data_IF_160475320026
#
_entry.id   IF_160475320026
#
_cell.length_a   1.000
_cell.length_b   1.000
_cell.length_c   1.000
_cell.angle_alpha   90.00
_cell.angle_beta   90.00
_cell.angle_gamma   90.00
#
_symmetry.space_group_name_H-M   'P 1'
#
loop_
_entity.id
_entity.type
_entity.pdbx_description
1 polymer ?
#
# COMPACT_ATOMS: atom_id res chain seq x y z
N UNK A 1 -77.84 39.28 18.30
CA UNK A 1 -78.28 38.79 19.50
C UNK A 1 -77.59 37.22 19.82
N UNK A 2 -76.36 36.92 19.90
CA UNK A 2 -75.90 37.20 21.64
C UNK A 2 -74.50 37.26 20.86
N UNK A 3 -73.44 38.24 21.27
CA UNK A 3 -71.76 38.05 21.22
C UNK A 3 -71.46 36.83 22.69
N UNK A 4 -70.40 36.31 22.45
CA UNK A 4 -69.24 35.75 23.18
C UNK A 4 -67.97 35.44 22.77
N UNK A 5 -67.13 36.30 23.42
CA UNK A 5 -65.62 36.88 23.52
C UNK A 5 -64.92 35.61 24.07
N UNK A 6 -64.35 34.79 23.12
CA UNK A 6 -63.60 34.31 23.27
C UNK A 6 -62.35 35.67 24.04
N UNK A 7 -61.52 35.01 25.07
CA UNK A 7 -60.56 35.40 25.24
C UNK A 7 -59.23 34.58 25.34
N UNK A 8 -58.28 35.38 24.32
CA UNK A 8 -56.79 35.34 24.17
C UNK A 8 -56.37 34.88 25.41
N UNK A 9 -55.65 33.52 25.76
CA UNK A 9 -54.80 33.62 26.82
C UNK A 9 -53.36 33.80 26.09
N UNK A 10 -52.77 34.95 25.80
CA UNK A 10 -51.07 34.44 26.05
C UNK A 10 -50.63 33.68 27.01
N UNK A 11 -50.36 32.25 26.53
CA UNK A 11 -49.09 31.93 27.49
C UNK A 11 -47.56 32.32 27.37
N UNK A 12 -46.87 33.04 28.29
CA UNK A 12 -46.06 33.58 28.33
C UNK A 12 -44.67 32.22 28.26
N UNK A 13 -44.21 31.85 27.00
CA UNK A 13 -42.93 31.00 27.27
C UNK A 13 -42.15 31.34 27.87
N UNK A 14 -41.92 31.34 29.09
CA UNK A 14 -40.65 31.49 30.13
C UNK A 14 -40.25 30.10 30.46
N UNK A 15 -38.95 30.05 30.21
CA UNK A 15 -38.09 28.59 30.86
C UNK A 15 -38.74 27.87 31.61
N UNK A 16 -38.14 26.61 29.95
CA UNK A 16 -38.72 25.56 30.58
C UNK A 16 -36.49 24.68 30.27
N UNK A 17 -35.80 24.87 31.07
CA UNK A 17 -34.60 23.19 30.83
C UNK A 17 -33.89 23.17 29.66
N UNK A 18 -33.48 24.53 29.48
CA UNK A 18 -31.37 24.18 29.36
C UNK A 18 -31.42 23.02 29.51
N UNK A 19 -31.82 21.60 29.77
CA UNK A 19 -30.97 20.66 30.14
C UNK A 19 -30.05 20.57 28.90
N UNK A 20 -28.88 21.09 29.64
CA UNK A 20 -27.69 20.33 28.43
C UNK A 20 -27.29 19.19 28.75
N UNK A 21 -27.78 18.20 27.32
CA UNK A 21 -27.06 16.84 27.45
C UNK A 21 -26.06 17.19 26.92
N UNK A 22 -25.34 16.65 28.18
CA UNK A 22 -23.86 16.30 28.27
C UNK A 22 -23.71 14.92 27.64
N UNK A 23 -23.55 15.14 26.35
CA UNK A 23 -23.28 13.76 25.22
C UNK A 23 -21.87 13.95 25.52
N UNK A 24 -21.40 13.35 26.77
CA UNK A 24 -19.69 12.74 27.23
C UNK A 24 -19.87 11.61 26.22
N UNK A 25 -19.22 11.79 24.86
CA UNK A 25 -18.51 11.44 24.26
C UNK A 25 -17.20 11.78 24.60
N UNK A 26 -16.82 9.88 24.63
CA UNK A 26 -15.68 9.43 24.57
C UNK A 26 -14.86 10.01 23.74
N UNK A 27 -14.13 10.95 23.96
CA UNK A 27 -13.45 11.92 22.63
C UNK A 27 -12.34 11.47 23.10
N UNK A 28 -11.32 10.81 21.79
CA UNK A 28 -10.25 10.28 21.93
C UNK A 28 -9.23 11.61 21.99
N UNK A 29 -8.83 11.61 22.93
CA UNK A 29 -7.77 12.72 23.89
C UNK A 29 -6.34 13.17 22.35
N UNK A 30 -7.18 14.12 21.74
CA UNK A 30 -6.55 14.80 20.38
C UNK A 30 -5.23 15.60 20.91
N UNK A 31 -4.17 15.57 21.40
CA UNK A 31 -2.65 16.17 21.61
C UNK A 31 -2.79 16.89 19.98
N UNK A 32 -3.01 17.91 20.52
CA UNK A 32 -2.58 19.04 19.31
C UNK A 32 -1.20 19.92 19.60
N UNK A 33 0.01 19.71 19.47
CA UNK A 33 1.18 19.95 19.20
C UNK A 33 1.25 21.28 17.99
N UNK A 34 1.14 22.29 18.24
CA UNK A 34 1.74 23.37 17.97
C UNK A 34 3.47 24.26 17.76
N UNK A 35 3.98 23.95 16.61
CA UNK A 35 5.14 23.75 16.61
C UNK A 35 5.61 25.41 15.57
N UNK A 36 4.18 26.38 16.06
CA UNK A 36 5.12 27.68 15.83
C UNK A 36 3.92 28.59 16.05
N UNK A 37 3.72 29.91 16.43
CA UNK A 37 2.57 30.42 16.49
C UNK A 37 2.44 31.09 15.03
N UNK A 38 1.20 30.49 14.54
CA UNK A 38 0.75 31.46 13.28
C UNK A 38 0.68 30.25 12.01
N UNK A 39 1.82 29.45 11.74
CA UNK A 39 1.69 28.28 10.63
C UNK A 39 2.09 27.19 10.44
N UNK A 40 2.05 26.21 11.32
CA UNK A 40 1.87 24.93 11.37
C UNK A 40 1.44 23.99 12.16
N UNK A 41 0.12 23.76 12.54
CA UNK A 41 -0.52 22.91 13.46
C UNK A 41 -0.63 21.71 13.38
N UNK A 42 0.08 20.62 13.39
CA UNK A 42 -0.18 19.31 13.36
C UNK A 42 -0.57 19.06 14.51
N UNK A 43 -1.80 18.13 13.82
CA UNK A 43 -2.88 17.29 14.70
C UNK A 43 -2.55 15.88 14.77
N UNK A 44 -1.42 15.79 16.46
CA UNK A 44 -0.88 14.46 16.27
C UNK A 44 -2.00 13.24 17.35
N UNK A 45 -2.60 12.46 16.25
CA UNK A 45 -2.99 11.27 16.82
C UNK A 45 -2.40 10.29 17.57
N UNK A 46 -2.35 10.32 19.29
CA UNK A 46 -1.62 9.21 19.74
C UNK A 46 -1.32 7.66 19.16
N UNK A 47 -2.67 7.05 18.95
CA UNK A 47 -3.13 6.12 18.83
C UNK A 47 -2.25 5.65 17.58
N UNK A 48 -2.71 6.16 16.34
CA UNK A 48 -2.06 5.67 15.20
C UNK A 48 -0.43 5.55 15.30
N UNK A 49 -0.04 7.17 15.90
CA UNK A 49 1.57 7.12 15.69
C UNK A 49 2.19 6.39 16.03
N UNK A 50 1.39 5.91 17.48
CA UNK A 50 2.30 4.42 18.46
C UNK A 50 2.09 3.03 17.50
N UNK A 51 0.88 3.03 16.98
CA UNK A 51 0.85 1.78 16.16
C UNK A 51 1.84 1.90 14.60
N UNK A 52 2.20 3.15 14.55
CA UNK A 52 2.80 2.75 13.30
C UNK A 52 4.18 2.72 13.42
N UNK A 53 4.75 3.68 14.91
CA UNK A 53 6.29 3.16 15.12
C UNK A 53 6.90 1.28 15.64
N UNK A 54 5.67 1.33 16.26
CA UNK A 54 5.67 -0.43 16.77
C UNK A 54 5.74 -1.65 15.57
N UNK A 55 4.77 -0.66 14.67
CA UNK A 55 5.04 -1.66 13.21
C UNK A 55 6.26 -1.16 12.69
N UNK A 56 6.79 0.00 12.44
CA UNK A 56 8.20 0.09 11.68
C UNK A 56 9.29 -0.56 12.74
N UNK A 57 9.27 -0.28 14.16
CA UNK A 57 10.11 -1.03 14.75
C UNK A 57 10.04 -3.00 14.48
N UNK A 58 8.76 -3.47 14.46
CA UNK A 58 9.15 -4.92 14.20
C UNK A 58 9.36 -5.23 12.76
N UNK A 59 8.90 -4.33 11.46
CA UNK A 59 9.53 -4.27 10.38
C UNK A 59 11.46 -4.06 10.29
N UNK A 60 12.03 -2.82 11.41
CA UNK A 60 13.50 -3.06 11.16
C UNK A 60 14.22 -4.26 12.33
N UNK A 61 12.90 -5.10 12.75
CA UNK A 61 13.34 -6.34 13.60
C UNK A 61 13.82 -7.13 12.89
N UNK A 62 12.72 -7.37 11.87
CA UNK A 62 12.40 -8.53 11.07
C UNK A 62 13.68 -8.16 9.91
N UNK A 63 13.59 -7.07 9.53
CA UNK A 63 15.11 -6.79 8.80
C UNK A 63 16.36 -7.45 9.08
N UNK A 64 16.79 -6.88 10.53
CA UNK A 64 17.87 -6.93 11.32
C UNK A 64 17.79 -8.32 11.60
N UNK A 65 16.88 -9.13 12.06
CA UNK A 65 16.97 -10.73 12.01
C UNK A 65 17.54 -11.63 10.57
N UNK A 66 17.19 -10.65 9.14
CA UNK A 66 17.67 -11.12 8.20
C UNK A 66 19.01 -10.91 7.79
N UNK A 67 19.32 -9.58 8.72
CA UNK A 67 20.78 -9.46 8.21
C UNK A 67 21.67 -10.59 9.18
N UNK A 68 21.41 -11.16 10.82
CA UNK A 68 21.52 -12.04 11.36
C UNK A 68 21.44 -13.37 10.88
N UNK A 69 20.58 -13.82 9.98
CA UNK A 69 20.52 -15.39 9.08
C UNK A 69 21.85 -16.26 8.79
N UNK A 70 21.30 -17.49 9.20
CA UNK A 70 22.27 -18.66 8.81
C UNK A 70 23.68 -18.80 9.43
N UNK A 71 23.53 -17.79 10.58
CA UNK A 71 24.65 -18.24 11.58
C UNK A 71 26.00 -17.81 10.58
N UNK A 72 26.16 -17.57 9.81
CA UNK A 72 27.42 -17.71 8.75
C UNK A 72 28.20 -16.68 9.71
N UNK A 73 27.55 -15.28 9.51
CA UNK A 73 28.29 -13.71 10.37
C UNK A 73 27.67 -14.17 11.97
N UNK A 74 28.36 -13.76 12.75
CA UNK A 74 27.86 -13.37 14.19
C UNK A 74 26.70 -12.39 14.20
N UNK A 75 26.05 -12.22 15.10
CA UNK A 75 25.83 -10.66 15.19
C UNK A 75 26.83 -9.45 15.35
N UNK A 76 27.37 -9.63 16.30
CA UNK A 76 28.75 -8.60 16.25
C UNK A 76 29.61 -8.36 15.21
N UNK A 77 29.84 -9.37 14.09
CA UNK A 77 30.34 -9.02 13.02
C UNK A 77 29.12 -8.50 12.15
N UNK A 78 28.13 -8.37 12.00
CA UNK A 78 27.04 -7.85 11.72
C UNK A 78 27.06 -6.50 11.91
N UNK A 79 27.25 -6.08 12.96
CA UNK A 79 27.06 -4.63 13.64
C UNK A 79 28.55 -3.96 12.98
N UNK A 80 29.57 -4.44 13.15
CA UNK A 80 30.92 -4.29 12.70
C UNK A 80 30.96 -3.83 11.30
N UNK A 81 30.54 -5.04 10.41
CA UNK A 81 30.24 -4.57 9.15
C UNK A 81 29.61 -2.80 8.86
N UNK A 82 28.17 -2.94 9.57
CA UNK A 82 27.51 -1.59 9.33
C UNK A 82 28.07 -0.57 9.68
N UNK A 83 28.96 -0.53 10.53
CA UNK A 83 29.91 0.52 11.11
C UNK A 83 31.26 0.87 10.77
N UNK A 84 31.77 -0.17 9.49
CA UNK A 84 33.11 -0.32 9.13
C UNK A 84 34.17 -0.95 9.84
N UNK A 85 33.59 -1.81 11.02
CA UNK A 85 34.84 -2.43 11.90
C UNK A 85 34.59 -4.09 11.90
N UNK A 86 34.15 -4.62 10.98
CA UNK A 86 33.86 -6.01 10.42
C UNK A 86 35.17 -6.22 9.73
N UNK A 87 34.92 -8.07 9.50
CA UNK A 87 35.93 -8.37 8.73
C UNK A 87 35.32 -8.38 7.10
N UNK A 88 36.09 -8.50 6.17
CA UNK A 88 36.28 -8.02 4.35
C UNK A 88 34.80 -8.75 4.36
N UNK A 89 34.71 -10.28 4.79
CA UNK A 89 34.07 -11.29 4.02
C UNK A 89 32.58 -10.91 4.94
N UNK A 90 32.33 -10.52 5.97
CA UNK A 90 31.27 -9.81 6.47
C UNK A 90 31.09 -8.49 6.22
N UNK A 91 31.81 -7.66 6.00
CA UNK A 91 31.27 -6.36 5.30
C UNK A 91 30.47 -6.91 3.67
N UNK A 92 31.27 -7.69 2.97
CA UNK A 92 30.39 -7.90 1.82
C UNK A 92 29.24 -8.97 2.17
N UNK A 93 29.54 -9.72 2.64
CA UNK A 93 27.94 -10.69 2.87
C UNK A 93 27.26 -9.80 3.30
N UNK A 94 26.71 -8.96 3.89
CA UNK A 94 26.16 -8.02 5.07
C UNK A 94 26.06 -6.90 4.26
N UNK A 95 27.06 -6.17 3.58
CA UNK A 95 26.35 -4.65 2.89
C UNK A 95 26.22 -4.92 1.19
N UNK A 96 26.75 -6.43 0.48
CA UNK A 96 26.01 -5.93 -0.74
C UNK A 96 25.35 -7.18 -1.12
N UNK A 97 25.45 -8.18 -0.14
CA UNK A 97 24.23 -8.91 -0.22
C UNK A 97 22.73 -9.08 0.35
N UNK A 98 22.95 -8.86 1.96
CA UNK A 98 21.79 -8.91 3.13
C UNK A 98 21.19 -7.13 2.72
N UNK A 99 21.95 -6.63 3.16
CA UNK A 99 21.13 -5.34 3.49
C UNK A 99 20.54 -4.46 2.58
N UNK A 100 21.24 -4.54 1.07
CA UNK A 100 19.95 -4.08 -0.32
C UNK A 100 18.95 -5.19 -0.57
N UNK A 101 18.93 -6.59 -0.70
CA UNK A 101 17.64 -7.00 0.20
C UNK A 101 16.57 -6.32 1.18
N UNK A 102 17.34 -6.17 2.26
CA UNK A 102 16.03 -6.08 3.47
C UNK A 102 15.74 -4.73 2.87
N UNK A 103 16.86 -3.52 3.05
CA UNK A 103 16.08 -2.38 2.13
C UNK A 103 15.05 -2.41 1.49
N UNK A 104 15.45 -3.06 0.31
CA UNK A 104 14.14 -3.07 -0.99
C UNK A 104 13.26 -3.72 -0.21
N UNK A 105 13.11 -4.69 0.32
CA UNK A 105 11.82 -5.61 1.33
C UNK A 105 10.91 -4.23 2.02
N UNK A 106 11.75 -3.54 2.84
CA UNK A 106 11.14 -2.58 3.49
C UNK A 106 10.27 -1.43 3.23
N UNK A 107 11.06 -1.00 1.75
CA UNK A 107 10.58 0.41 0.95
C UNK A 107 9.67 -0.23 0.25
N UNK A 108 9.61 -1.35 -0.64
CA UNK A 108 8.83 -2.32 -1.64
C UNK A 108 7.41 -2.17 -1.14
N UNK A 109 7.67 -2.73 0.27
CA UNK A 109 6.58 -3.49 1.13
C UNK A 109 6.07 -2.37 1.79
N UNK A 110 6.35 -0.85 2.00
CA UNK A 110 6.07 0.24 2.66
C UNK A 110 5.42 1.07 1.36
N UNK A 111 5.77 0.87 0.15
CA UNK A 111 5.07 1.55 -1.43
C UNK A 111 4.08 0.80 -0.93
N UNK A 112 3.91 -0.96 -1.18
CA UNK A 112 2.43 -1.42 -1.77
C UNK A 112 1.41 -1.13 -0.30
N UNK A 113 1.57 -1.09 0.48
CA UNK A 113 0.67 -0.79 1.69
C UNK A 113 0.77 0.39 1.83
N UNK A 114 1.19 1.73 1.31
CA UNK A 114 0.69 3.27 1.04
C UNK A 114 -0.18 3.20 -0.39
N UNK A 115 0.32 2.43 -1.27
CA UNK A 115 -0.46 2.31 -2.91
C UNK A 115 -1.61 1.42 -2.44
N UNK A 116 -1.97 0.79 -1.97
CA UNK A 116 -3.16 0.06 -1.20
C UNK A 116 -4.06 0.95 -0.29
N UNK A 117 -3.47 1.61 0.78
CA UNK A 117 -4.72 2.50 1.25
C UNK A 117 -4.99 3.45 1.06
N UNK A 118 -4.30 4.09 -0.31
CA UNK A 118 -4.96 4.94 -1.43
C UNK A 118 -5.81 4.43 -2.25
N UNK A 119 -5.60 3.54 -3.14
CA UNK A 119 -6.73 2.66 -3.28
C UNK A 119 -7.37 2.63 -3.08
N UNK A 120 -7.71 1.85 -1.67
CA UNK A 120 -8.77 1.78 -1.05
C UNK A 120 -9.89 2.96 -1.06
N UNK A 121 -8.80 3.81 -0.24
CA UNK A 121 -9.56 5.19 -0.23
C UNK A 121 -10.22 6.15 -1.27
N UNK A 122 -9.91 5.95 -2.68
CA UNK A 122 -10.41 6.19 -3.89
C UNK A 122 -11.33 5.28 -4.38
N UNK A 123 -11.49 4.04 -4.18
CA UNK A 123 -12.50 3.11 -4.70
C UNK A 123 -13.47 3.65 -3.83
N UNK A 124 -13.53 3.76 -2.34
CA UNK A 124 -14.22 3.38 -0.77
C UNK A 124 -14.71 2.40 -0.99
N UNK A 125 -13.75 0.64 -1.54
CA UNK A 125 -14.11 -0.46 -1.21
C UNK A 125 -12.77 -1.14 -0.36
N UNK A 126 -12.62 -1.95 0.54
CA UNK A 126 -11.69 -2.21 1.60
C UNK A 126 -11.07 -3.12 0.47
N UNK A 127 -11.77 -4.13 0.14
CA UNK A 127 -10.98 -4.72 -1.06
C UNK A 127 -10.25 -4.45 -2.46
N UNK A 128 -10.16 -3.21 -2.50
CA UNK A 128 -9.40 -2.65 -4.06
C UNK A 128 -8.22 -2.24 -3.23
N UNK A 129 -7.53 -3.26 -4.32
CA UNK A 129 -5.82 -3.17 -4.41
C UNK A 129 -5.27 -2.93 -5.98
N UNK A 130 -4.42 -2.59 -6.33
CA UNK A 130 -3.87 -2.09 -7.37
C UNK A 130 -3.85 -3.71 -7.93
N UNK A 131 -3.64 -4.56 -7.48
CA UNK A 131 -3.15 -5.93 -7.52
C UNK A 131 -4.41 -6.20 -8.88
N UNK A 132 -5.53 -6.37 -7.85
CA UNK A 132 -6.69 -6.77 -8.52
C UNK A 132 -7.43 -5.57 -9.79
N UNK A 133 -6.94 -4.53 -10.54
CA UNK A 133 -7.26 -3.75 -11.14
C UNK A 133 -6.51 -3.88 -12.21
N UNK A 134 -5.70 -4.73 -12.02
CA UNK A 134 -4.82 -5.28 -13.33
C UNK A 134 -3.21 -4.88 -13.83
N UNK A 135 -3.50 -4.12 -13.00
CA UNK A 135 -2.05 -3.04 -13.09
C UNK A 135 -0.92 -4.09 -13.32
N UNK A 136 -1.03 -5.44 -12.25
CA UNK A 136 0.46 -6.41 -12.19
C UNK A 136 0.33 -7.60 -13.23
N UNK A 137 -1.07 -7.15 -14.01
CA UNK A 137 -0.67 -8.31 -15.26
C UNK A 137 -0.62 -7.56 -16.55
N UNK A 138 -0.60 -6.26 -16.14
CA UNK A 138 -0.02 -5.34 -17.32
C UNK A 138 1.43 -4.89 -17.07
N UNK A 139 1.96 -4.88 -15.99
CA UNK A 139 3.65 -5.20 -15.45
C UNK A 139 4.13 -6.28 -16.31
N UNK A 140 3.17 -7.27 -15.67
CA UNK A 140 3.77 -8.51 -16.46
C UNK A 140 3.96 -8.72 -17.55
N UNK A 141 3.00 -8.15 -18.54
CA UNK A 141 2.58 -8.42 -19.67
C UNK A 141 4.41 -7.17 -20.42
N UNK A 142 4.43 -5.72 -20.17
CA UNK A 142 6.07 -5.40 -20.46
C UNK A 142 7.23 -6.04 -19.84
N UNK A 143 7.11 -6.65 -18.59
CA UNK A 143 8.15 -7.05 -18.46
C UNK A 143 8.76 -8.38 -19.02
N UNK A 144 7.89 -9.73 -19.80
CA UNK A 144 7.42 -10.65 -20.58
C UNK A 144 8.03 -9.99 -21.78
N UNK A 145 7.67 -9.16 -22.31
CA UNK A 145 7.71 -8.69 -24.35
C UNK A 145 9.29 -8.62 -23.81
N UNK A 146 9.50 -7.15 -22.87
CA UNK A 146 11.46 -7.65 -23.08
C UNK A 146 11.90 -8.76 -22.53
N UNK A 147 11.60 -9.37 -21.79
CA UNK A 147 12.26 -10.45 -21.58
C UNK A 147 12.51 -11.89 -23.00
N UNK A 148 11.16 -11.61 -23.76
CA UNK A 148 11.31 -12.53 -24.60
C UNK A 148 11.76 -11.93 -25.98
N UNK A 149 12.05 -10.44 -25.84
CA UNK A 149 12.41 -10.07 -27.29
C UNK A 149 13.29 -8.68 -27.16
N UNK A 150 13.56 -8.31 -26.01
CA UNK A 150 14.42 -7.18 -25.65
C UNK A 150 15.79 -8.10 -24.93
N UNK A 151 16.69 -6.75 -24.25
CA UNK A 151 17.63 -6.99 -23.21
C UNK A 151 17.25 -7.32 -21.81
N UNK A 152 17.25 -7.83 -21.07
CA UNK A 152 16.83 -8.45 -19.50
C UNK A 152 17.15 -6.88 -18.76
N UNK A 153 18.34 -6.25 -19.09
CA UNK A 153 18.71 -4.66 -18.38
C UNK A 153 16.97 -4.06 -18.06
N UNK A 154 16.74 -3.97 -19.26
CA UNK A 154 15.31 -3.06 -19.12
C UNK A 154 14.04 -4.00 -18.57
N UNK A 155 13.63 -4.79 -18.06
CA UNK A 155 12.82 -5.38 -17.50
C UNK A 155 11.65 -5.24 -16.51
N UNK A 156 12.69 -3.97 -15.55
CA UNK A 156 12.39 -2.95 -14.77
C UNK A 156 11.33 -1.91 -15.63
N UNK A 157 12.16 -1.54 -16.64
CA UNK A 157 11.36 -0.45 -17.87
C UNK A 157 9.97 -1.19 -17.94
N UNK A 158 10.31 -2.43 -18.81
CA UNK A 158 8.99 -2.74 -19.19
C UNK A 158 7.70 -3.30 -18.26
N UNK A 159 7.86 -3.44 -17.36
CA UNK A 159 7.38 -3.63 -16.38
C UNK A 159 6.59 -2.57 -15.42
N UNK A 160 7.29 -1.43 -15.78
CA UNK A 160 6.96 -0.35 -15.11
C UNK A 160 5.81 0.50 -16.51
N UNK A 161 6.41 0.23 -17.33
CA UNK A 161 5.84 0.71 -18.41
C UNK A 161 4.43 0.51 -19.02
N UNK A 162 4.50 -0.71 -18.81
CA UNK A 162 3.65 -2.32 -19.19
C UNK A 162 2.11 -1.65 -17.69
N UNK A 163 2.45 -1.33 -16.61
CA UNK A 163 1.79 -1.17 -15.82
C UNK A 163 1.24 0.02 -15.64
N UNK A 164 1.98 1.10 -15.84
CA UNK A 164 1.46 2.24 -15.98
C UNK A 164 0.29 2.20 -17.60
N UNK A 165 0.89 1.81 -18.66
CA UNK A 165 0.10 1.67 -19.62
C UNK A 165 -1.55 1.21 -19.60
N UNK A 166 -1.30 -0.31 -18.58
CA UNK A 166 -2.60 -0.81 -17.83
C UNK A 166 -3.77 0.04 -17.15
N UNK A 167 -3.27 1.25 -16.58
CA UNK A 167 -3.32 1.83 -15.37
C UNK A 167 -4.31 3.18 -16.47
N UNK A 168 -3.78 3.57 -17.27
CA UNK A 168 -4.17 4.62 -18.22
C UNK A 168 -5.32 4.06 -19.21
N UNK A 169 -5.03 2.86 -19.52
CA UNK A 169 -6.21 2.06 -20.43
C UNK A 169 -7.77 1.47 -19.56
N UNK A 170 -7.40 1.55 -18.33
CA UNK A 170 -8.13 1.18 -17.22
C UNK A 170 -9.10 2.48 -17.03
N UNK A 171 -8.17 3.53 -16.72
CA UNK A 171 -8.77 4.65 -16.69
C UNK A 171 -9.85 5.49 -17.69
N UNK A 172 -9.28 5.42 -18.94
CA UNK A 172 -10.13 5.90 -19.78
C UNK A 172 -11.39 4.59 -20.20
N UNK A 173 -11.32 3.42 -19.91
CA UNK A 173 -12.29 2.47 -20.39
C UNK A 173 -13.59 3.16 -18.88
N UNK A 174 -12.30 3.48 -17.37
CA UNK A 174 -13.83 4.16 -16.56
C UNK A 174 -14.28 5.82 -16.41
N UNK A 175 -13.99 6.09 -17.33
CA UNK A 175 -14.05 7.47 -17.31
C UNK A 175 -15.87 7.89 -17.98
N UNK A 176 -16.36 6.92 -18.94
CA UNK A 176 -17.11 7.31 -19.66
C UNK A 176 -18.93 6.77 -18.66
N UNK A 177 -18.87 8.18 -17.71
CA UNK A 177 -19.61 7.95 -16.81
C UNK A 177 -19.56 8.73 -15.91
N UNK A 178 -20.74 8.40 -14.15
CA UNK A 178 -20.39 8.99 -13.38
C UNK A 178 -19.10 8.02 -12.34
N UNK A 179 -17.97 9.02 -11.84
CA UNK A 179 -16.85 7.98 -11.21
C UNK A 179 -17.11 7.12 -10.04
N UNK A 180 -17.34 5.75 -10.09
CA UNK A 180 -18.22 5.41 -9.69
C UNK A 180 -16.75 3.72 -9.46
N UNK A 181 -15.96 3.86 -8.35
CA UNK A 181 -14.89 3.14 -7.57
C UNK A 181 -15.50 1.88 -7.92
N UNK A 182 -16.81 1.13 -8.35
CA UNK A 182 -16.86 -0.12 -9.31
C UNK A 182 -16.43 -0.74 -10.13
N UNK A 183 -16.95 0.97 -11.45
CA UNK A 183 -16.27 0.68 -12.41
C UNK A 183 -15.37 0.48 -12.48
N UNK A 184 -14.15 1.18 -12.35
CA UNK A 184 -12.88 1.10 -11.97
C UNK A 184 -12.23 -0.60 -11.60
N UNK A 185 -13.34 -1.14 -11.27
CA UNK A 185 -12.43 -2.40 -10.66
C UNK A 185 -12.84 -3.44 -11.94
N UNK A 186 -14.24 -3.19 -12.04
CA UNK A 186 -14.44 -4.23 -13.92
C UNK A 186 -13.96 -3.54 -14.42
N UNK A 187 -13.19 -2.45 -14.91
CA UNK A 187 -12.84 -2.18 -16.34
C UNK A 187 -11.08 -3.11 -15.67
N UNK A 188 -10.84 -2.61 -14.66
CA UNK A 188 -9.72 -3.12 -14.21
C UNK A 188 -9.43 -4.78 -14.45
N UNK A 189 -10.78 -5.43 -13.92
CA UNK A 189 -10.64 -7.00 -13.60
C UNK A 189 -10.65 -7.73 -15.42
N UNK A 190 -11.14 -6.53 -16.19
CA UNK A 190 -11.65 -7.62 -17.72
C UNK A 190 -10.13 -6.99 -18.08
N UNK A 191 -9.49 -5.99 -18.33
CA UNK A 191 -8.36 -5.10 -18.72
C UNK A 191 -7.58 -6.50 -17.99
N UNK A 192 -7.10 -6.28 -16.76
CA UNK A 192 -6.00 -7.78 -16.47
C UNK A 192 -6.53 -9.23 -16.86
N UNK A 193 -7.61 -9.73 -16.68
CA UNK A 193 -8.22 -11.20 -17.29
C UNK A 193 -7.60 -11.05 -18.76
N UNK A 194 -7.78 -9.84 -19.77
CA UNK A 194 -7.12 -10.26 -20.93
C UNK A 194 -5.67 -10.12 -21.07
N UNK A 195 -5.11 -9.40 -20.19
CA UNK A 195 -3.18 -9.14 -20.39
C UNK A 195 -2.97 -10.50 -19.87
N UNK A 196 -3.85 -11.26 -18.50
CA UNK A 196 -3.37 -12.43 -18.02
C UNK A 196 -3.53 -13.59 -19.03
N UNK A 197 -4.26 -13.71 -20.51
CA UNK A 197 -4.51 -14.40 -21.25
C UNK A 197 -3.34 -14.37 -22.03
N UNK A 198 -2.80 -12.76 -22.41
CA UNK A 198 -1.74 -12.58 -23.43
C UNK A 198 -0.63 -13.10 -22.64
N UNK A 199 -0.78 -12.78 -21.33
CA UNK A 199 0.47 -13.32 -20.36
C UNK A 199 1.57 -15.00 -20.62
N UNK A 200 -0.18 -15.83 -20.92
CA UNK A 200 0.09 -17.30 -20.65
C UNK A 200 0.31 -17.58 -22.16
N UNK A 201 -0.14 -16.97 -23.30
CA UNK A 201 0.02 -17.15 -24.88
C UNK A 201 1.82 -16.90 -25.15
N UNK A 202 2.18 -15.64 -24.76
CA UNK A 202 3.84 -14.97 -24.85
C UNK A 202 4.60 -15.86 -24.12
N UNK A 203 3.75 -16.65 -23.03
CA UNK A 203 5.05 -17.76 -21.95
C UNK A 203 4.77 -19.12 -23.10
N UNK A 204 3.72 -20.16 -23.50
CA UNK A 204 3.85 -20.57 -24.55
C UNK A 204 4.66 -20.63 -26.06
N UNK A 205 5.06 -19.47 -26.22
CA UNK A 205 5.73 -19.50 -27.39
C UNK A 205 7.03 -18.75 -26.73
N UNK A 206 7.72 -18.93 -25.86
CA UNK A 206 8.80 -18.54 -25.37
C UNK A 206 9.90 -19.63 -25.29
N UNK A 207 10.95 -19.69 -25.59
CA UNK A 207 11.85 -20.78 -25.65
C UNK A 207 11.93 -20.96 -23.81
N UNK A 208 12.30 -22.23 -23.62
CA UNK A 208 12.12 -23.04 -22.33
C UNK A 208 12.50 -22.46 -21.45
N UNK A 209 14.17 -22.10 -21.32
CA UNK A 209 15.06 -21.05 -20.63
C UNK A 209 14.30 -19.78 -19.97
N UNK A 210 13.67 -18.96 -21.15
CA UNK A 210 13.27 -17.56 -21.08
C UNK A 210 12.08 -18.15 -20.30
N UNK A 211 11.10 -18.77 -20.86
CA UNK A 211 9.65 -19.35 -19.75
C UNK A 211 9.73 -19.76 -18.68
N UNK A 212 10.63 -20.43 -18.08
CA UNK A 212 11.25 -20.66 -16.75
C UNK A 212 11.46 -19.06 -15.82
N UNK A 213 12.85 -18.14 -16.35
CA UNK A 213 13.41 -17.36 -15.94
C UNK A 213 11.85 -16.21 -16.04
N UNK A 214 11.00 -15.97 -16.74
CA UNK A 214 9.75 -15.41 -16.67
C UNK A 214 8.71 -16.11 -15.73
N UNK A 215 8.36 -17.25 -15.29
CA UNK A 215 7.88 -17.70 -14.58
C UNK A 215 7.95 -17.42 -13.25
N UNK A 216 9.13 -17.29 -12.99
CA UNK A 216 10.11 -17.18 -11.79
C UNK A 216 10.56 -15.62 -11.52
N UNK A 217 10.53 -14.49 -12.51
CA UNK A 217 9.97 -13.48 -11.93
C UNK A 217 8.61 -12.94 -11.83
N UNK A 218 7.85 -13.65 -12.30
CA UNK A 218 5.93 -13.47 -12.38
C UNK A 218 5.36 -13.99 -10.89
N UNK A 219 6.46 -14.31 -10.30
CA UNK A 219 6.12 -15.35 -8.49
C UNK A 219 6.44 -13.89 -7.74
N UNK A 220 7.57 -13.67 -7.86
CA UNK A 220 7.77 -12.26 -7.40
C UNK A 220 8.94 -12.41 -6.29
N UNK A 221 10.10 -11.78 -6.42
CA UNK A 221 11.09 -12.22 -5.27
C UNK A 221 12.20 -11.17 -5.47
N UNK A 222 12.72 -10.75 -4.14
CA UNK A 222 13.43 -9.69 -3.62
C UNK A 222 15.21 -9.86 -3.90
N UNK A 223 15.19 -11.06 -4.48
CA UNK A 223 16.21 -11.82 -4.35
C UNK A 223 16.90 -11.40 -5.72
N UNK A 224 16.24 -11.14 -7.03
CA UNK A 224 16.25 -11.32 -8.34
C UNK A 224 17.16 -9.56 -9.01
N UNK A 225 16.76 -8.75 -7.87
CA UNK A 225 17.29 -7.44 -8.04
C UNK A 225 18.55 -7.30 -8.62
N UNK A 226 18.70 -6.53 -9.64
CA UNK A 226 19.64 -6.36 -10.34
C UNK A 226 20.49 -5.01 -9.04
N UNK A 227 21.59 -4.67 -8.81
CA UNK A 227 22.16 -4.19 -7.49
C UNK A 227 22.04 -2.32 -8.16
N UNK A 228 22.10 -2.10 -9.05
CA UNK A 228 21.99 -1.04 -9.99
C UNK A 228 20.44 -0.23 -9.89
N UNK A 229 19.81 -1.33 -10.00
CA UNK A 229 18.04 -0.83 -10.20
C UNK A 229 17.62 0.05 -8.46
N UNK A 230 18.41 -1.24 -7.58
CA UNK A 230 17.89 -0.66 -6.46
C UNK A 230 18.16 0.53 -5.38
N UNK A 231 18.87 1.21 -5.62
CA UNK A 231 18.77 2.89 -5.23
C UNK A 231 18.23 3.90 -6.10
N UNK A 232 17.69 3.76 -7.33
CA UNK A 232 16.75 3.92 -8.03
C UNK A 232 15.39 3.64 -7.42
N UNK A 233 15.17 2.76 -7.67
CA UNK A 233 13.88 2.29 -7.25
C UNK A 233 13.51 2.48 -5.94
N UNK A 234 14.05 2.74 -4.71
CA UNK A 234 14.54 3.08 -3.58
C UNK A 234 14.12 4.95 -3.46
N UNK A 235 15.07 5.51 -4.06
CA UNK A 235 14.48 7.09 -4.31
C UNK A 235 13.23 6.89 -4.92
N UNK A 236 12.79 6.80 -5.83
CA UNK A 236 11.19 6.47 -6.79
C UNK A 236 10.33 6.00 -5.86
N UNK A 237 10.32 5.44 -4.91
CA UNK A 237 9.56 4.88 -4.02
C UNK A 237 9.44 6.14 -2.85
N UNK A 238 10.43 6.06 -2.46
CA UNK A 238 10.20 7.48 -1.28
C UNK A 238 9.94 8.60 -1.59
N UNK A 239 9.97 8.87 -3.14
CA UNK A 239 9.35 10.47 -3.73
C UNK A 239 8.30 10.45 -3.90
N UNK A 240 7.60 9.21 -4.19
CA UNK A 240 6.20 9.04 -4.74
C UNK A 240 5.41 8.86 -2.82
N UNK A 241 5.76 8.15 -1.88
CA UNK A 241 5.58 8.23 -0.68
C UNK A 241 5.34 9.71 0.00
N UNK A 242 6.16 10.54 0.08
CA UNK A 242 6.63 12.11 0.12
C UNK A 242 5.53 12.80 -0.51
N UNK A 243 5.03 12.30 -2.14
CA UNK A 243 4.41 13.37 -2.81
C UNK A 243 2.54 12.60 -2.27
N UNK A 244 2.46 11.59 -1.59
CA UNK A 244 1.48 11.02 -1.00
C UNK A 244 0.99 11.73 0.28
N UNK A 245 1.71 12.21 0.36
CA UNK A 245 1.73 12.87 2.16
C UNK A 245 0.67 14.48 2.13
N UNK A 246 0.84 15.32 1.06
CA UNK A 246 -0.04 15.92 1.21
C UNK A 246 -1.46 15.83 0.62
N UNK A 247 -1.99 14.64 -0.21
CA UNK A 247 -2.81 14.09 -1.00
C UNK A 247 -4.10 13.34 0.35
N UNK A 248 -3.29 12.91 1.35
CA UNK A 248 -4.28 12.41 3.18
C UNK A 248 -5.36 13.16 2.92
N UNK A 249 -4.85 14.37 3.10
CA UNK A 249 -5.74 15.35 4.09
C UNK A 249 -7.12 15.75 2.99
N UNK A 250 -7.09 15.86 1.65
CA UNK A 250 -7.66 15.72 0.54
C UNK A 250 -8.89 14.68 0.62
N UNK A 251 -7.67 13.32 0.49
CA UNK A 251 -8.35 12.25 0.37
C UNK A 251 -9.51 11.73 1.80
N UNK A 252 -9.19 12.27 3.03
CA UNK A 252 -10.02 11.91 4.12
C UNK A 252 -11.14 13.26 4.16
N UNK A 253 -11.08 14.40 3.68
CA UNK A 253 -12.33 15.25 3.02
C UNK A 253 -13.54 14.55 2.02
N UNK A 254 -12.41 13.87 1.12
CA UNK A 254 -13.35 13.19 0.30
C UNK A 254 -14.36 12.06 0.15
N UNK A 255 -13.88 11.05 2.02
CA UNK A 255 -14.91 10.49 3.14
C UNK A 255 -15.91 11.28 3.05
N UNK A 256 -16.30 12.59 3.33
CA UNK A 256 -17.67 13.29 3.41
C UNK A 256 -18.27 13.19 2.26
N UNK A 257 -17.95 12.80 1.44
CA UNK A 257 -18.51 13.40 0.04
C UNK A 257 -18.12 14.07 -0.97
N UNK A 258 -18.55 14.07 -2.36
CA UNK A 258 -17.92 14.85 -3.41
C UNK A 258 -18.22 16.24 -2.62
N UNK A 259 -19.82 16.41 -2.62
CA UNK A 259 -20.16 17.97 -2.87
C UNK A 259 -19.29 18.79 -1.30
N UNK A 260 -19.64 17.70 -0.28
CA UNK A 260 -19.00 18.33 0.73
C UNK A 260 -17.31 18.63 0.71
N UNK A 261 -16.21 17.56 0.15
CA UNK A 261 -15.54 18.18 -0.28
C UNK A 261 -14.72 19.01 -1.27
N UNK A 262 -15.92 19.29 -2.20
CA UNK A 262 -15.98 20.41 -3.32
C UNK A 262 -16.28 22.01 -2.47
N UNK A 263 -17.17 21.86 -1.56
CA UNK A 263 -17.29 23.07 -0.98
C UNK A 263 -16.48 23.42 -0.02
N UNK A 264 -15.54 22.56 0.44
CA UNK A 264 -13.93 22.83 1.85
C UNK A 264 -13.12 23.50 0.28
N UNK A 265 -13.49 23.44 -1.04
CA UNK A 265 -12.37 23.99 -1.66
C UNK A 265 -11.38 22.89 -1.90
N UNK A 266 -11.58 21.39 -1.82
CA UNK A 266 -11.04 20.29 -2.56
C UNK A 266 -11.34 20.55 -4.33
N UNK A 267 -10.92 20.39 -5.10
CA UNK A 267 -10.84 20.03 -6.07
C UNK A 267 -10.93 18.76 -6.53
N UNK A 268 -11.72 17.51 -6.88
CA UNK A 268 -12.07 16.58 -6.55
C UNK A 268 -11.81 15.24 -7.34
N UNK A 269 -11.46 15.91 -9.02
CA UNK A 269 -11.68 15.06 -10.02
C UNK A 269 -9.61 15.43 -10.20
N UNK A 270 -9.35 16.46 -9.50
CA UNK A 270 -7.47 16.85 -9.65
C UNK A 270 -7.15 15.63 -8.63
N UNK A 271 -7.91 15.73 -7.60
CA UNK A 271 -7.21 14.94 -6.26
C UNK A 271 -7.19 13.41 -6.50
N UNK A 272 -8.23 12.85 -7.06
CA UNK A 272 -8.72 11.57 -7.53
C UNK A 272 -7.55 10.98 -8.61
N UNK A 273 -7.30 11.64 -9.53
CA UNK A 273 -6.27 11.59 -10.77
C UNK A 273 -4.76 11.48 -10.26
N UNK A 274 -4.87 12.16 -8.80
CA UNK A 274 -2.88 12.45 -8.51
C UNK A 274 -2.84 11.14 -7.55
N UNK A 275 -4.25 10.72 -6.79
CA UNK A 275 -3.97 9.86 -5.49
C UNK A 275 -3.44 8.77 -6.57
N UNK A 276 -4.36 8.35 -7.64
CA UNK A 276 -4.54 7.29 -8.42
C UNK A 276 -3.15 6.77 -9.09
N UNK A 277 -2.89 8.54 -9.71
CA UNK A 277 -1.48 8.23 -10.72
C UNK A 277 0.00 7.68 -9.54
N UNK A 278 -0.14 8.91 -8.11
CA UNK A 278 0.63 8.04 -7.04
C UNK A 278 0.12 6.43 -6.74
N UNK A 279 -0.44 5.96 -6.45
CA UNK A 279 -1.08 4.45 -6.03
C UNK A 279 -0.58 3.44 -7.21
N UNK A 280 -0.65 3.53 -7.83
CA UNK A 280 -0.31 2.86 -9.60
C UNK A 280 1.46 3.31 -9.58
N UNK A 281 1.58 4.88 -9.60
CA UNK A 281 3.21 4.49 -9.39
C UNK A 281 4.05 3.62 -8.38
N UNK A 282 3.41 4.06 -6.85
CA UNK A 282 3.99 3.30 -6.44
C UNK A 282 4.03 1.65 -6.52
N UNK A 283 3.05 1.12 -7.04
CA UNK A 283 2.86 -0.46 -7.47
C UNK A 283 3.70 -0.86 -8.49
N UNK A 284 3.47 -0.03 -9.23
CA UNK A 284 4.52 0.04 -10.81
C UNK A 284 6.34 -0.08 -10.32
N UNK A 285 6.33 0.67 -9.56
CA UNK A 285 8.06 0.82 -9.12
C UNK A 285 8.35 -0.01 -8.15
N UNK A 286 7.37 -0.67 -7.42
CA UNK A 286 7.33 -1.91 -7.19
C UNK A 286 7.64 -3.34 -7.24
N UNK A 287 6.74 -3.44 -8.39
CA UNK A 287 6.95 -4.40 -9.59
C UNK A 287 7.58 -4.69 -10.24
N UNK A 288 8.11 -3.18 -10.60
CA UNK A 288 9.44 -3.16 -11.74
C UNK A 288 10.52 -4.38 -10.99
N UNK A 289 11.19 -4.16 -9.74
CA UNK A 289 12.15 -3.90 -8.77
C UNK A 289 11.95 -5.62 -8.29
N UNK A 290 10.65 -5.55 -7.86
CA UNK A 290 10.33 -7.11 -6.84
C UNK A 290 9.32 -8.25 -7.70
N UNK A 291 9.04 -8.11 -8.85
CA UNK A 291 7.51 -8.46 -9.45
C UNK A 291 6.01 -8.38 -9.06
N UNK A 292 5.74 -9.14 -9.34
CA UNK A 292 4.35 -8.74 -8.91
C UNK A 292 4.20 -9.55 -7.39
N UNK A 293 3.90 -8.56 -6.62
CA UNK A 293 4.06 -9.09 -5.04
C UNK A 293 2.50 -8.96 -4.51
N UNK A 294 1.86 -10.15 -4.60
CA UNK A 294 0.69 -10.15 -4.06
C UNK A 294 -0.33 -10.00 -3.17
N UNK A 295 -1.26 -9.60 -2.61
CA UNK A 295 -1.77 -9.08 -1.48
C UNK A 295 -1.68 -8.16 0.27
N UNK A 296 -0.31 -7.80 -0.14
CA UNK A 296 0.76 -7.14 0.46
C UNK A 296 -0.10 -5.45 0.29
N UNK A 297 -0.83 -4.84 -0.84
CA UNK A 297 -1.26 -4.01 -0.92
C UNK A 297 -2.50 -4.09 -0.20
N UNK A 298 -3.02 -5.00 -0.71
CA UNK A 298 -4.80 -5.38 0.24
C UNK A 298 -5.04 -5.46 1.56
N UNK A 299 -3.78 -6.15 2.29
CA UNK A 299 -4.05 -6.91 3.45
C UNK A 299 -3.42 -5.65 4.29
N UNK A 300 -1.95 -4.99 4.37
CA UNK A 300 -1.77 -3.51 5.20
C UNK A 300 -2.55 -3.23 5.67
N UNK A 301 -3.06 -1.92 4.82
CA UNK A 301 -4.29 -1.07 5.02
C UNK A 301 -5.56 -1.14 5.91
N UNK A 302 -6.00 -2.18 5.55
CA UNK A 302 -6.86 -2.85 6.77
C UNK A 302 -6.06 -3.42 7.69
N UNK A 303 -5.04 -4.43 7.75
CA UNK A 303 -4.46 -4.54 9.67
C UNK A 303 -4.00 -3.59 9.96
N UNK A 304 -3.66 -2.76 9.31
CA UNK A 304 -3.16 -0.89 9.77
C UNK A 304 -4.24 -0.35 10.74
N UNK A 305 -5.76 -0.41 9.67
CA UNK A 305 -6.46 0.38 10.33
C UNK A 305 -7.30 -0.08 11.70
N UNK A 306 -7.56 -1.63 11.51
CA UNK A 306 -7.51 -2.67 12.91
C UNK A 306 -7.18 -2.39 14.11
N UNK A 307 -5.57 -2.35 13.91
CA UNK A 307 -4.60 -1.98 14.73
C UNK A 307 -5.03 -0.56 15.51
N UNK A 308 -4.79 0.57 14.48
CA UNK A 308 -4.78 1.75 15.03
C UNK A 308 -5.93 2.52 15.35
N UNK A 309 -7.63 1.38 15.08
CA UNK A 309 -8.54 1.73 15.43
C UNK A 309 -8.79 3.70 15.22
N UNK A 310 -7.79 4.12 13.61
CA UNK A 310 -8.04 5.57 13.53
C UNK A 310 -8.93 5.61 12.38
N UNK A 311 -9.50 6.88 12.06
CA UNK A 311 -10.45 7.47 11.14
C UNK A 311 -9.46 7.74 10.23
N UNK A 312 -10.19 7.91 8.74
CA UNK A 312 -8.88 8.72 7.58
C UNK A 312 -7.94 7.52 6.43
N UNK A 313 -7.58 8.11 5.31
CA UNK A 313 -6.47 7.03 4.68
C UNK A 313 -5.85 5.97 5.83
N UNK A 314 -5.21 6.46 7.06
CA UNK A 314 -3.79 5.75 7.49
C UNK A 314 -2.69 5.33 7.09
N UNK A 315 -2.56 6.24 6.23
CA UNK A 315 -1.39 5.97 4.78
C UNK A 315 -0.07 5.40 5.51
N UNK A 316 0.59 6.09 7.03
CA UNK A 316 1.49 5.59 7.74
C UNK A 316 1.60 4.32 8.33
N UNK A 317 0.79 4.45 8.74
CA UNK A 317 0.28 2.76 9.35
C UNK A 317 -0.07 1.51 8.71
N UNK A 318 -0.44 1.97 7.59
CA UNK A 318 -0.62 1.05 6.39
C UNK A 318 0.90 1.07 5.91
N UNK A 319 1.38 1.52 5.44
CA UNK A 319 3.46 1.53 4.89
C UNK A 319 4.00 1.11 5.70
N UNK A 320 3.65 1.49 7.15
CA UNK A 320 4.34 0.47 8.31
C UNK A 320 3.86 -0.92 8.20
N UNK A 321 2.87 -1.21 8.06
CA UNK A 321 2.46 -2.63 8.11
C UNK A 321 2.85 -3.18 6.90
N UNK A 322 2.79 -2.58 5.70
CA UNK A 322 3.41 -2.90 4.36
C UNK A 322 4.93 -3.65 4.61
N UNK A 323 5.68 -2.54 4.91
CA UNK A 323 6.88 -2.75 5.04
C UNK A 323 7.10 -4.21 6.21
N UNK A 324 6.37 -4.29 7.35
CA UNK A 324 6.40 -5.60 8.17
C UNK A 324 5.78 -6.92 7.49
N UNK A 325 4.57 -6.69 6.88
CA UNK A 325 4.15 -8.19 6.23
C UNK A 325 5.59 -8.46 4.84
N UNK A 326 6.00 -7.71 4.41
CA UNK A 326 6.73 -7.69 2.90
C UNK A 326 7.86 -8.49 3.89
N UNK A 327 8.66 -8.22 4.52
CA UNK A 327 9.97 -8.08 5.62
C UNK A 327 10.06 -9.96 6.40
N UNK A 328 8.99 -9.89 6.90
CA UNK A 328 8.59 -10.86 7.48
C UNK A 328 8.28 -12.32 6.62
N UNK A 329 7.89 -11.72 5.62
CA UNK A 329 7.20 -12.80 4.54
C UNK A 329 8.83 -13.34 3.90
N UNK A 330 9.56 -12.47 3.29
CA UNK A 330 11.01 -12.47 3.31
C UNK A 330 11.56 -13.13 4.26
N UNK A 331 11.98 -12.84 5.42
CA UNK A 331 12.22 -13.51 7.03
C UNK A 331 12.06 -15.24 6.41
N UNK A 332 10.55 -15.32 6.80
CA UNK A 332 10.34 -16.52 6.37
C UNK A 332 10.69 -17.30 5.05
N UNK A 333 10.79 -16.76 4.18
CA UNK A 333 11.11 -16.85 2.45
C UNK A 333 12.41 -18.02 2.62
N UNK A 334 13.71 -17.17 3.34
CA UNK A 334 14.70 -17.68 3.45
C UNK A 334 15.28 -18.47 4.39
N UNK A 335 14.38 -18.45 5.25
CA UNK A 335 14.51 -19.26 6.90
C UNK A 335 13.96 -20.50 6.25
N UNK A 336 12.91 -21.14 5.85
CA UNK A 336 12.52 -21.78 5.33
C UNK A 336 13.59 -23.38 4.87
N UNK A 337 13.67 -24.71 5.30
CA UNK A 337 14.50 -25.79 4.44
C UNK A 337 13.84 -26.02 3.46
N UNK A 338 13.99 -25.66 2.23
CA UNK A 338 13.66 -25.91 0.87
C UNK A 338 14.97 -26.23 0.11
N UNK A 339 14.87 -26.95 -0.99
CA UNK A 339 15.83 -27.27 -1.51
C UNK A 339 16.28 -26.28 -2.90
N UNK A 340 16.30 -24.68 -2.53
CA UNK A 340 15.81 -23.68 -3.33
C UNK A 340 15.86 -22.49 -2.56
N UNK A 341 15.59 -21.18 -3.25
CA UNK A 341 15.58 -20.21 -2.59
C UNK A 341 13.84 -19.93 -2.60
N UNK A 342 13.44 -19.72 -1.73
CA UNK A 342 11.64 -19.45 -1.95
C UNK A 342 11.33 -17.85 -2.26
N UNK A 343 10.61 -17.98 -3.25
CA UNK A 343 10.46 -16.44 -3.33
C UNK A 343 9.32 -15.46 -2.71
N UNK A 344 9.35 -14.60 -2.27
CA UNK A 344 9.01 -13.65 -1.00
C UNK A 344 7.37 -13.80 -1.51
N UNK A 345 7.00 -13.69 -3.00
CA UNK A 345 5.65 -14.06 -3.61
C UNK A 345 4.87 -15.11 -3.37
N UNK A 346 5.35 -16.38 -3.14
CA UNK A 346 4.57 -17.17 -1.91
C UNK A 346 4.24 -17.13 -0.82
N UNK A 347 5.20 -16.75 -0.42
CA UNK A 347 4.76 -16.28 0.87
C UNK A 347 3.79 -15.51 1.57
N UNK A 348 3.89 -14.35 0.58
CA UNK A 348 2.84 -13.34 0.79
C UNK A 348 1.64 -13.67 0.07
N UNK A 349 1.64 -14.72 -0.78
CA UNK A 349 0.43 -15.26 -1.27
C UNK A 349 -0.51 -15.91 -0.83
N UNK A 350 0.70 -16.75 0.31
CA UNK A 350 -0.33 -17.90 1.38
C UNK A 350 -0.94 -16.90 2.61
N UNK A 351 -0.06 -16.23 2.80
CA UNK A 351 -0.12 -15.19 3.77
C UNK A 351 -1.82 -14.60 4.29
N UNK A 352 -2.09 -13.89 2.68
CA UNK A 352 -3.10 -13.10 2.16
C UNK A 352 -3.87 -14.03 1.67
N UNK A 353 -3.99 -14.95 1.38
CA UNK A 353 -5.03 -16.04 1.13
C UNK A 353 -5.69 -16.59 2.69
N UNK A 354 -5.00 -16.94 3.30
CA UNK A 354 -5.18 -17.64 4.73
C UNK A 354 -6.33 -16.28 5.39
N UNK A 355 -5.64 -14.90 5.26
CA UNK A 355 -6.06 -13.72 5.80
C UNK A 355 -7.38 -13.79 5.08
N UNK A 356 -7.59 -13.86 3.98
CA UNK A 356 -8.58 -13.41 3.01
C UNK A 356 -9.94 -14.55 3.76
N UNK A 357 -9.68 -15.65 4.12
CA UNK A 357 -10.33 -16.49 4.08
C UNK A 357 -10.89 -16.63 5.30
N UNK A 358 -10.13 -15.90 6.40
CA UNK A 358 -10.87 -15.63 7.82
C UNK A 358 -11.31 -14.28 7.96
N UNK A 359 -10.93 -13.56 6.61
CA UNK A 359 -11.67 -12.18 6.65
C UNK A 359 -13.19 -12.91 6.49
N UNK A 360 -13.60 -13.41 5.04
CA UNK A 360 -14.71 -13.78 5.12
C UNK A 360 -15.50 -14.67 5.80
N UNK A 361 -15.04 -15.73 6.22
CA UNK A 361 -16.11 -16.48 7.33
C UNK A 361 -16.01 -15.96 8.74
N UNK A 362 -15.53 -15.03 8.76
CA UNK A 362 -16.09 -13.52 10.19
C UNK A 362 -17.19 -12.70 9.86
N UNK A 363 -17.27 -12.17 8.53
CA UNK A 363 -18.52 -11.60 7.75
C UNK A 363 -19.89 -12.91 8.10
N UNK A 364 -19.72 -14.01 7.47
CA UNK A 364 -21.02 -15.16 7.82
C UNK A 364 -21.38 -15.14 9.71
N UNK A 365 -20.48 -14.89 10.17
CA UNK A 365 -21.01 -15.38 11.75
C UNK A 365 -21.97 -14.06 12.67
N UNK A 366 -22.02 -12.92 11.42
CA UNK A 366 -22.34 -11.41 12.22
C UNK A 366 -24.00 -10.98 11.25
#
# INVERSE_FOLDING_TARGET
MTRTRSRARTRTCTEESARSVSVRGRGAAHRTLRLAPGRLSLRIRPRPLAVTLLLALLAAGSGALALTRDGLVPPAEVLGALFGAGSEQAAFVVLELRLPRVALGLVVGAGLGAAGALFQQLSRNPLGSPDIVGFNSGAATGALLVLLHGDPAYVAAGAAGGGLATAVIVQLLARRGSFRGNRLILAGIAVGSLLTSVNSYLLTRAALDHAQSAQLWLIGSLGSTERHQILPALLALAALLLLALPLVRRLDLLEMGDEAAGGLGVDVARTRVLVLLIAVGLSAVAVSVAGPIVFVALCAPQLARRLSRGTGTGLLPAAAMGALLLSASDLVAVTLPTAGPLPVGVVTGALGGVYLAWLLGRRQRR
#
